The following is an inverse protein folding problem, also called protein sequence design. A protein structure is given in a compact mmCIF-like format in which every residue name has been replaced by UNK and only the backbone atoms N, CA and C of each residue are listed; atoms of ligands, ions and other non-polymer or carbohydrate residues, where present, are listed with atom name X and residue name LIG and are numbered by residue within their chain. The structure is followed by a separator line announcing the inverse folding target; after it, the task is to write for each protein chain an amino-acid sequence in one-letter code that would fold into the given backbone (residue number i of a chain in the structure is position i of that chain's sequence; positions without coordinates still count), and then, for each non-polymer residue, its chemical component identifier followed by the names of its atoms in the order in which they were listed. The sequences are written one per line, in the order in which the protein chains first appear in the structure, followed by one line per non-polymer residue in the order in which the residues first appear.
data_IF_800264188627
#
_entry.id   IF_800264188627
#
_cell.length_a   1.000
_cell.length_b   1.000
_cell.length_c   1.000
_cell.angle_alpha   90.00
_cell.angle_beta   90.00
_cell.angle_gamma   90.00
#
_symmetry.space_group_name_H-M   'P 1'
#
loop_
_entity.id
_entity.type
_entity.pdbx_description
1 polymer ?
#
# COMPACT_ATOMS: atom_id res chain seq x y z
N UNK A 1 2.40 22.79 25.49
CA UNK A 1 1.99 22.61 23.87
C UNK A 1 3.74 22.99 22.86
N UNK A 2 4.49 21.35 22.90
CA UNK A 2 5.30 22.15 21.86
C UNK A 2 4.67 21.70 20.50
N UNK A 3 4.83 23.25 19.91
CA UNK A 3 3.90 23.25 18.64
C UNK A 3 4.61 22.34 17.83
N UNK A 4 4.31 21.23 17.39
CA UNK A 4 4.73 20.58 16.09
C UNK A 4 4.90 21.50 15.01
N UNK A 5 6.02 21.98 14.10
CA UNK A 5 5.91 22.18 12.79
C UNK A 5 5.44 21.39 12.10
N UNK A 6 4.87 22.35 10.94
CA UNK A 6 4.86 21.45 9.50
C UNK A 6 5.98 20.61 9.04
N UNK A 7 5.60 20.14 7.93
CA UNK A 7 6.85 19.79 7.28
C UNK A 7 7.07 20.36 5.83
N UNK A 8 8.47 20.99 5.86
CA UNK A 8 9.32 21.34 5.11
C UNK A 8 9.58 21.18 3.73
N UNK A 9 10.20 21.52 2.65
CA UNK A 9 10.26 20.31 1.69
C UNK A 9 12.02 19.75 1.77
N UNK A 10 12.45 20.26 2.56
CA UNK A 10 13.73 19.78 3.01
C UNK A 10 13.22 18.56 3.80
N UNK A 11 12.70 18.64 4.51
CA UNK A 11 12.00 17.24 5.44
C UNK A 11 11.46 15.87 4.82
N UNK A 12 10.52 16.48 3.86
CA UNK A 12 10.07 15.81 2.67
C UNK A 12 11.38 14.96 2.15
N UNK A 13 12.56 15.27 1.63
CA UNK A 13 13.72 15.08 1.36
C UNK A 13 14.61 14.00 2.18
N UNK A 14 14.73 14.99 3.53
CA UNK A 14 15.20 13.69 4.66
C UNK A 14 14.39 13.00 5.01
N UNK A 15 12.96 12.76 4.51
CA UNK A 15 12.30 11.63 4.80
C UNK A 15 12.00 10.40 3.76
N UNK A 16 12.31 10.98 2.57
CA UNK A 16 12.66 9.89 1.73
C UNK A 16 13.77 9.49 1.69
N UNK A 17 15.42 10.29 2.25
CA UNK A 17 16.08 9.15 1.67
C UNK A 17 16.23 8.28 2.99
N UNK A 18 15.75 8.97 3.98
CA UNK A 18 15.68 7.77 5.23
C UNK A 18 15.12 6.48 5.11
N UNK A 19 13.57 6.82 4.09
CA UNK A 19 12.71 5.30 4.10
C UNK A 19 13.87 4.52 2.92
N UNK A 20 14.39 4.78 1.82
CA UNK A 20 15.50 4.56 1.15
C UNK A 20 15.99 3.73 1.91
N UNK A 21 17.22 4.31 2.93
CA UNK A 21 17.83 3.16 4.06
C UNK A 21 17.26 2.42 4.77
N UNK A 22 16.07 2.65 5.12
CA UNK A 22 15.08 1.33 5.98
C UNK A 22 14.85 0.38 4.89
N UNK A 23 14.32 0.44 3.88
CA UNK A 23 13.84 -0.45 3.15
C UNK A 23 15.05 -1.43 2.91
N UNK A 24 16.07 -0.52 2.41
CA UNK A 24 17.90 -1.20 1.85
C UNK A 24 17.81 -2.27 3.18
N UNK A 25 18.26 -1.51 3.91
CA UNK A 25 18.63 -2.11 5.19
C UNK A 25 17.87 -3.35 5.44
N UNK A 26 16.38 -3.51 5.74
CA UNK A 26 15.46 -4.43 5.92
C UNK A 26 15.68 -5.43 4.76
N UNK A 27 15.06 -5.13 3.59
CA UNK A 27 15.44 -5.94 2.73
C UNK A 27 16.31 -7.12 2.44
N UNK A 28 17.95 -6.58 3.43
CA UNK A 28 19.11 -6.83 3.07
C UNK A 28 19.34 -7.92 4.56
N UNK A 29 18.69 -7.71 5.75
CA UNK A 29 18.08 -8.24 6.90
C UNK A 29 17.53 -9.86 7.03
N UNK A 30 16.42 -9.62 6.28
CA UNK A 30 15.26 -10.41 5.98
C UNK A 30 15.01 -11.04 4.88
N UNK A 31 16.13 -10.58 3.56
CA UNK A 31 16.38 -11.16 2.27
C UNK A 31 14.70 -11.22 1.91
N UNK A 32 14.29 -10.24 2.07
CA UNK A 32 12.67 -10.37 0.99
C UNK A 32 12.89 -9.61 0.07
N UNK A 33 12.42 -9.53 -1.39
CA UNK A 33 12.41 -8.73 -2.42
C UNK A 33 11.21 -7.39 -2.07
N UNK A 34 11.61 -6.10 -1.22
CA UNK A 34 10.75 -5.31 -0.60
C UNK A 34 10.97 -4.17 -1.67
N UNK A 35 11.90 -4.11 -2.12
CA UNK A 35 12.09 -2.77 -3.21
C UNK A 35 12.83 -3.57 -4.24
N UNK A 36 13.30 -4.53 -5.23
CA UNK A 36 14.20 -4.85 -5.86
C UNK A 36 14.98 -3.70 -6.88
N UNK A 37 14.36 -2.84 -7.56
CA UNK A 37 15.16 -1.71 -7.95
C UNK A 37 15.78 -0.72 -7.26
N UNK A 38 15.75 -0.59 -5.99
CA UNK A 38 16.11 0.45 -5.17
C UNK A 38 16.95 0.89 -5.60
N UNK A 39 18.34 0.72 -6.24
CA UNK A 39 19.46 1.53 -6.42
C UNK A 39 19.27 2.20 -7.45
N UNK A 40 18.52 2.04 -8.40
CA UNK A 40 17.75 2.66 -9.91
C UNK A 40 16.89 3.71 -9.37
N UNK A 41 16.16 2.95 -8.16
CA UNK A 41 15.14 3.86 -7.67
C UNK A 41 15.43 5.11 -7.42
N UNK A 42 16.67 5.35 -6.48
CA UNK A 42 17.31 6.09 -5.40
C UNK A 42 17.80 6.99 -6.68
N UNK A 43 18.70 6.67 -8.21
CA UNK A 43 19.12 7.25 -8.76
C UNK A 43 18.33 8.38 -9.23
N UNK A 44 17.07 7.99 -9.82
CA UNK A 44 15.70 8.77 -10.58
C UNK A 44 15.08 9.91 -9.61
N UNK A 45 14.88 9.33 -8.30
CA UNK A 45 14.55 9.97 -6.95
C UNK A 45 15.78 11.45 -6.59
N UNK A 46 17.21 11.39 -6.96
CA UNK A 46 18.17 12.36 -6.58
C UNK A 46 18.07 13.32 -7.60
N UNK A 47 17.21 12.73 -8.74
CA UNK A 47 17.21 14.44 -9.96
C UNK A 47 15.21 14.89 -9.62
N UNK A 48 14.39 14.06 -8.91
CA UNK A 48 13.41 14.16 -8.29
C UNK A 48 13.24 15.49 -7.43
N UNK A 49 11.59 16.30 -7.65
CA UNK A 49 11.26 17.43 -6.51
C UNK A 49 10.87 16.26 -5.28
N UNK A 50 10.53 16.92 -3.97
CA UNK A 50 10.75 16.69 -2.71
C UNK A 50 9.54 17.60 -2.57
N UNK A 51 8.62 17.94 -2.15
CA UNK A 51 7.36 19.01 -1.15
C UNK A 51 6.15 18.55 -0.46
N UNK A 52 6.21 19.50 0.57
CA UNK A 52 5.20 19.63 1.69
C UNK A 52 4.37 20.29 0.97
N UNK A 53 3.16 19.05 0.90
CA UNK A 53 1.98 20.09 0.24
C UNK A 53 0.34 19.75 1.53
N UNK A 54 -0.44 20.80 1.51
CA UNK A 54 -1.63 20.38 1.39
C UNK A 54 -2.55 19.26 0.39
N UNK A 55 -2.28 17.54 1.24
CA UNK A 55 -2.93 17.14 0.01
C UNK A 55 -4.40 16.47 0.49
N UNK A 56 -5.41 17.07 -0.54
CA UNK A 56 -6.71 17.76 -0.67
C UNK A 56 -7.34 15.93 -0.17
N UNK A 57 -7.89 15.90 1.09
CA UNK A 57 -9.15 15.53 1.16
C UNK A 57 -10.32 15.97 1.47
N UNK A 58 -11.06 14.83 0.44
CA UNK A 58 -13.01 15.03 0.26
C UNK A 58 -13.30 15.37 2.00
N UNK A 59 -13.69 16.45 2.34
CA UNK A 59 -14.29 16.29 3.78
C UNK A 59 -15.55 15.04 3.75
N UNK A 60 -15.09 14.73 4.29
CA UNK A 60 -15.81 13.42 4.87
C UNK A 60 -15.88 11.73 3.93
N UNK A 61 -14.33 10.95 3.94
CA UNK A 61 -14.12 10.06 4.44
C UNK A 61 -13.37 9.05 5.95
N UNK A 62 -13.59 8.78 6.68
CA UNK A 62 -13.11 9.03 7.68
C UNK A 62 -11.72 7.91 7.74
N UNK A 63 -10.92 8.47 7.47
CA UNK A 63 -9.59 7.74 7.67
C UNK A 63 -9.02 6.46 6.30
N UNK A 64 -8.93 7.73 4.72
CA UNK A 64 -8.17 7.22 3.51
C UNK A 64 -6.29 7.68 4.29
N UNK A 65 -5.70 6.90 4.69
CA UNK A 65 -4.20 7.09 4.86
C UNK A 65 -3.23 7.51 3.73
N UNK A 66 -4.02 8.43 3.10
CA UNK A 66 -3.02 9.05 1.98
C UNK A 66 -2.22 10.43 2.17
N UNK A 67 -1.07 10.49 2.96
CA UNK A 67 -0.24 11.20 3.22
C UNK A 67 1.35 11.55 2.19
N UNK A 68 0.94 10.97 1.22
CA UNK A 68 1.95 10.96 0.38
C UNK A 68 1.34 11.00 -1.30
N UNK A 69 1.86 11.36 -1.70
CA UNK A 69 1.94 10.71 -3.43
C UNK A 69 3.02 11.28 -4.27
N UNK A 70 3.31 9.75 -4.95
CA UNK A 70 4.63 9.89 -5.86
C UNK A 70 4.07 10.33 -7.30
N UNK A 71 4.24 11.10 -7.91
CA UNK A 71 3.81 11.49 -9.50
C UNK A 71 5.29 11.14 -10.20
N UNK A 72 4.85 9.94 -11.07
CA UNK A 72 5.82 9.97 -12.07
C UNK A 72 6.73 11.19 -12.68
N UNK A 73 8.33 11.15 -13.06
CA UNK A 73 8.53 9.94 -13.10
C UNK A 73 9.62 9.56 -11.92
N UNK A 74 9.93 11.02 -11.31
CA UNK A 74 10.88 10.78 -9.83
C UNK A 74 10.28 12.17 -8.84
N UNK A 75 9.13 12.27 -8.47
CA UNK A 75 8.58 13.55 -7.75
C UNK A 75 7.96 12.75 -6.58
N UNK A 76 8.00 13.18 -5.27
CA UNK A 76 7.18 12.61 -3.62
C UNK A 76 6.68 13.73 -3.38
N UNK A 77 5.76 13.86 -3.03
CA UNK A 77 4.85 14.90 -2.28
C UNK A 77 4.39 14.37 -0.68
N UNK A 78 4.75 15.00 0.39
CA UNK A 78 3.90 14.22 1.62
C UNK A 78 3.12 15.85 2.36
N UNK A 79 2.26 15.33 3.11
CA UNK A 79 1.62 16.53 3.49
C UNK A 79 1.90 17.01 4.66
N UNK A 80 1.54 18.30 4.56
CA UNK A 80 2.57 18.97 5.58
C UNK A 80 1.79 18.87 7.13
N UNK A 81 1.01 18.08 7.54
CA UNK A 81 0.19 17.90 8.81
C UNK A 81 0.58 16.81 9.53
N UNK A 82 1.76 16.09 8.75
CA UNK A 82 2.10 14.62 9.52
C UNK A 82 2.46 14.71 10.74
N UNK A 83 3.34 15.84 10.94
CA UNK A 83 3.52 15.60 12.48
C UNK A 83 2.82 15.81 13.50
N UNK A 84 1.51 16.51 13.04
CA UNK A 84 0.58 16.73 13.82
C UNK A 84 -0.93 15.44 13.25
N UNK A 85 -0.13 14.37 12.77
CA UNK A 85 -1.87 13.60 12.12
C UNK A 85 -2.33 12.73 13.21
N UNK A 86 -1.75 13.02 14.47
CA UNK A 86 -2.01 12.37 15.99
C UNK A 86 -3.12 13.17 16.11
N UNK A 87 -3.39 14.27 16.08
CA UNK A 87 -4.27 14.75 16.91
C UNK A 87 -5.87 14.97 16.68
N UNK A 88 -6.60 14.78 17.76
CA UNK A 88 -5.97 15.52 19.14
C UNK A 88 -6.04 14.69 20.24
N UNK A 89 -5.54 13.43 19.90
CA UNK A 89 -4.65 12.80 20.58
C UNK A 89 -3.61 13.04 21.30
N UNK A 90 -2.91 13.63 20.81
CA UNK A 90 -1.52 14.31 21.13
C UNK A 90 -0.42 12.60 21.49
N UNK A 91 -0.27 12.10 20.42
CA UNK A 91 0.28 10.69 20.09
C UNK A 91 1.94 10.86 19.64
N UNK A 92 2.80 11.28 20.23
CA UNK A 92 3.68 11.71 18.91
C UNK A 92 4.24 10.75 18.28
N UNK A 93 4.66 9.57 19.20
CA UNK A 93 4.90 7.97 18.28
C UNK A 93 3.92 7.85 16.98
N UNK A 94 3.08 7.86 17.44
CA UNK A 94 1.63 8.19 15.92
C UNK A 94 2.21 8.96 15.14
N UNK A 95 2.50 9.80 15.15
CA UNK A 95 2.47 10.57 14.40
C UNK A 95 4.40 10.80 13.52
N UNK A 96 5.32 10.02 14.60
CA UNK A 96 6.51 9.34 13.76
C UNK A 96 6.13 8.13 12.45
N UNK A 97 5.11 7.36 13.18
CA UNK A 97 5.25 5.92 12.59
C UNK A 97 4.44 6.57 11.38
N UNK A 98 3.38 7.11 11.17
CA UNK A 98 2.83 7.56 10.15
C UNK A 98 3.59 8.41 8.77
N UNK A 99 4.71 9.99 9.35
CA UNK A 99 5.71 10.20 8.78
C UNK A 99 6.55 9.12 7.98
N UNK A 100 7.18 7.67 8.42
CA UNK A 100 7.97 6.73 8.41
C UNK A 100 6.73 6.50 6.97
N UNK A 101 6.04 5.88 7.62
CA UNK A 101 4.69 4.61 6.67
C UNK A 101 4.72 5.29 5.29
N UNK A 102 4.22 6.85 5.39
CA UNK A 102 4.16 7.92 3.97
C UNK A 102 5.10 8.03 3.28
N UNK A 103 6.41 7.93 3.77
CA UNK A 103 7.78 8.17 3.31
C UNK A 103 8.28 6.70 2.31
N UNK A 104 8.20 5.67 3.04
CA UNK A 104 8.25 4.04 2.78
C UNK A 104 7.72 3.87 1.55
N UNK A 105 6.41 4.40 1.49
CA UNK A 105 4.93 3.54 0.60
C UNK A 105 5.01 4.51 -0.68
N UNK A 106 5.51 6.03 -0.64
CA UNK A 106 5.98 6.54 -1.86
C UNK A 106 7.30 5.68 -2.74
N UNK A 107 8.59 5.54 -1.77
CA UNK A 107 9.34 5.12 -2.34
C UNK A 107 9.27 3.89 -3.11
N UNK A 108 8.33 3.16 -2.35
CA UNK A 108 8.06 1.84 -3.17
C UNK A 108 7.35 2.01 -4.32
N UNK A 109 5.93 2.77 -4.20
CA UNK A 109 5.40 3.42 -5.28
C UNK A 109 6.65 3.89 -6.40
N UNK A 110 7.42 4.62 -5.87
CA UNK A 110 8.61 4.85 -6.95
C UNK A 110 9.70 3.84 -7.36
N UNK A 111 9.85 2.85 -6.48
CA UNK A 111 10.29 1.47 -7.24
C UNK A 111 9.65 0.48 -7.71
N UNK A 112 8.41 0.55 -8.04
CA UNK A 112 7.08 -0.12 -8.76
C UNK A 112 7.67 0.22 -9.76
N UNK A 113 7.43 1.67 -10.14
CA UNK A 113 6.88 2.34 -11.57
C UNK A 113 8.80 2.38 -12.24
N UNK A 114 9.88 2.48 -11.64
CA UNK A 114 10.98 2.38 -11.52
C UNK A 114 11.69 0.49 -12.48
N UNK A 115 10.99 -0.42 -11.58
CA UNK A 115 10.60 -1.56 -12.64
C UNK A 115 9.85 -1.88 -13.94
N UNK A 116 8.89 -0.30 -14.22
CA UNK A 116 8.00 -0.95 -15.12
C UNK A 116 6.09 -1.64 -15.45
N UNK A 117 6.11 -1.18 -13.29
CA UNK A 117 5.00 -1.28 -13.01
C UNK A 117 4.72 -3.04 -13.64
N UNK A 118 5.25 -3.60 -13.26
CA UNK A 118 4.80 -5.38 -13.59
C UNK A 118 3.86 -5.55 -13.12
N UNK A 119 3.94 -5.64 -11.89
CA UNK A 119 2.95 -6.06 -11.09
C UNK A 119 1.22 -6.18 -11.24
N UNK A 120 1.00 -4.43 -12.07
CA UNK A 120 -0.14 -3.71 -12.02
C UNK A 120 -0.21 -4.20 -13.73
N UNK A 121 0.63 -4.28 -14.66
CA UNK A 121 0.18 -4.89 -16.20
C UNK A 121 -0.02 -6.55 -15.77
N UNK A 122 0.71 -7.17 -15.08
CA UNK A 122 0.09 -8.88 -15.04
C UNK A 122 -1.29 -9.06 -14.19
N UNK A 123 -1.36 -8.20 -13.04
CA UNK A 123 -2.34 -8.06 -12.35
C UNK A 123 -3.60 -7.69 -13.17
N UNK A 124 -3.58 -6.90 -13.98
CA UNK A 124 -4.96 -6.21 -14.62
C UNK A 124 -5.22 -7.27 -16.18
N UNK A 125 -3.90 -8.17 -16.21
CA UNK A 125 -3.93 -9.47 -17.78
C UNK A 125 -4.61 -10.26 -16.97
N UNK A 126 -4.30 -10.37 -15.51
CA UNK A 126 -4.75 -12.12 -15.01
C UNK A 126 -6.35 -11.74 -14.38
N UNK A 127 -6.76 -10.42 -14.04
CA UNK A 127 -8.26 -10.01 -14.23
C UNK A 127 -8.62 -10.47 -15.46
N UNK A 128 -8.71 -10.01 -16.16
CA UNK A 128 -9.56 -9.96 -17.79
C UNK A 128 -9.52 -11.17 -17.87
N UNK A 129 -8.40 -12.19 -17.90
CA UNK A 129 -8.50 -13.72 -18.60
C UNK A 129 -8.92 -14.81 -17.75
N UNK A 130 -8.79 -13.88 -16.15
CA UNK A 130 -9.27 -15.74 -15.47
C UNK A 130 -10.61 -15.28 -14.63
N UNK A 131 -11.04 -13.97 -14.68
CA UNK A 131 -12.15 -13.40 -13.59
C UNK A 131 -13.44 -12.61 -14.56
N UNK A 132 -13.57 -13.25 -15.89
CA UNK A 132 -14.50 -12.43 -16.99
C UNK A 132 -15.66 -12.44 -15.86
N UNK A 133 -16.21 -13.33 -15.51
CA UNK A 133 -17.55 -13.74 -14.71
C UNK A 133 -17.44 -12.80 -13.49
N UNK A 134 -16.58 -12.45 -12.73
CA UNK A 134 -16.86 -11.53 -11.74
C UNK A 134 -17.14 -10.10 -12.14
N UNK A 135 -16.13 -9.71 -13.41
CA UNK A 135 -16.40 -8.64 -13.99
C UNK A 135 -17.56 -8.46 -14.58
N UNK A 136 -18.53 -9.30 -15.25
CA UNK A 136 -19.43 -9.36 -15.87
C UNK A 136 -20.72 -8.51 -14.68
N UNK A 137 -20.60 -10.12 -13.39
CA UNK A 137 -21.50 -9.65 -12.32
C UNK A 137 -21.04 -8.39 -12.02
N UNK A 138 -20.08 -7.55 -11.28
CA UNK A 138 -19.63 -6.25 -11.21
C UNK A 138 -20.39 -5.31 -12.00
N UNK A 139 -20.01 -5.33 -13.52
CA UNK A 139 -20.65 -4.14 -13.92
C UNK A 139 -22.23 -4.56 -14.14
N UNK A 140 -22.82 -5.73 -13.64
CA UNK A 140 -24.28 -5.47 -13.85
C UNK A 140 -24.60 -4.95 -12.11
N UNK A 141 -24.18 -4.98 -11.27
CA UNK A 141 -24.38 -4.19 -10.24
C UNK A 141 -24.22 -2.81 -10.61
N UNK A 142 -23.06 -2.49 -10.85
CA UNK A 142 -22.48 -0.72 -11.12
C UNK A 142 -23.88 -0.56 -11.92
N UNK A 143 -24.43 -1.17 -13.36
CA UNK A 143 -25.13 -0.29 -13.71
C UNK A 143 -26.30 -0.47 -13.13
N UNK A 144 -26.96 -1.35 -12.16
CA UNK A 144 -28.08 -1.06 -11.16
C UNK A 144 -28.07 -0.35 -10.80
N UNK A 145 -26.66 0.14 -10.00
CA UNK A 145 -26.79 1.28 -8.60
C UNK A 145 -26.33 2.64 -9.36
N UNK A 146 -27.15 2.79 -10.82
CA UNK A 146 -27.11 4.20 -11.45
C UNK A 146 -25.70 4.41 -11.98
N UNK A 147 -24.83 3.38 -12.78
CA UNK A 147 -22.87 3.43 -12.79
C UNK A 147 -22.43 4.14 -12.17
N UNK A 148 -20.51 4.00 -11.86
CA UNK A 148 -19.69 4.36 -11.60
C UNK A 148 -18.72 5.55 -12.24
N UNK A 149 -18.73 6.62 -11.72
CA UNK A 149 -18.22 7.81 -12.56
C UNK A 149 -16.62 7.56 -13.27
N UNK A 150 -16.48 7.28 -14.07
CA UNK A 150 -14.88 6.23 -15.04
C UNK A 150 -15.15 4.73 -14.95
N UNK A 151 -15.91 3.95 -14.89
CA UNK A 151 -16.00 2.59 -15.07
C UNK A 151 -17.10 2.23 -16.06
N UNK A 152 -16.56 2.21 -16.97
CA UNK A 152 -17.25 1.91 -18.51
C UNK A 152 -17.32 0.67 -19.27
N UNK A 153 -15.95 0.15 -18.89
CA UNK A 153 -15.48 -1.04 -19.53
C UNK A 153 -14.97 -2.04 -18.11
N UNK A 154 -14.93 -3.73 -18.87
CA UNK A 154 -14.19 -4.76 -18.06
C UNK A 154 -13.06 -4.01 -17.93
N UNK A 155 -12.55 -3.53 -18.94
CA UNK A 155 -11.30 -2.82 -19.16
C UNK A 155 -10.89 -2.02 -18.03
N UNK A 156 -11.64 -0.72 -17.74
CA UNK A 156 -11.58 0.46 -16.24
C UNK A 156 -11.68 -0.43 -14.79
N UNK A 157 -12.50 -1.64 -15.65
CA UNK A 157 -12.99 -2.29 -13.77
C UNK A 157 -11.58 -2.89 -13.57
N UNK A 158 -10.98 -3.76 -14.31
CA UNK A 158 -9.87 -4.58 -13.74
C UNK A 158 -9.03 -3.67 -13.73
N UNK A 159 -8.48 -2.36 -14.39
CA UNK A 159 -7.57 -1.69 -13.77
C UNK A 159 -7.56 -1.12 -12.33
N UNK A 160 -8.91 -0.58 -12.13
CA UNK A 160 -9.30 -0.20 -11.10
C UNK A 160 -8.93 -1.37 -9.89
N UNK A 161 -9.29 -2.89 -9.98
CA UNK A 161 -8.86 -3.83 -9.13
C UNK A 161 -7.41 -4.13 -8.89
N UNK A 162 -6.55 -4.03 -9.87
CA UNK A 162 -5.09 -4.43 -10.32
C UNK A 162 -4.86 -2.59 -9.59
N UNK A 163 -4.88 -1.70 -9.49
CA UNK A 163 -4.30 -0.55 -8.85
C UNK A 163 -4.84 -0.98 -7.24
N UNK A 164 -5.16 -1.38 -6.88
CA UNK A 164 -6.17 -1.80 -5.78
C UNK A 164 -5.24 -2.68 -5.03
N UNK A 165 -4.88 -4.10 -5.88
CA UNK A 165 -4.48 -4.83 -5.56
C UNK A 165 -2.85 -4.60 -5.24
N UNK A 166 -2.32 -4.26 -5.71
CA UNK A 166 -0.69 -3.14 -6.32
C UNK A 166 -1.06 -2.24 -4.83
N UNK A 167 -2.12 -1.35 -4.45
CA UNK A 167 -1.67 -0.69 -3.40
C UNK A 167 -1.66 -1.67 -2.11
N UNK A 168 -2.65 -2.37 -2.03
CA UNK A 168 -2.49 -3.57 -0.96
C UNK A 168 -0.82 -3.77 -0.86
N UNK A 169 -0.26 -4.59 -1.94
CA UNK A 169 1.10 -5.07 -1.77
C UNK A 169 2.08 -3.63 -1.53
N UNK A 170 1.69 -2.70 -1.66
CA UNK A 170 2.93 -1.52 -1.50
C UNK A 170 2.57 -1.38 0.13
N UNK A 171 1.17 -0.94 0.33
CA UNK A 171 0.72 -1.23 2.08
C UNK A 171 1.89 -2.47 3.26
N UNK A 172 1.56 -3.93 2.36
CA UNK A 172 2.08 -4.83 3.34
C UNK A 172 3.42 -4.58 3.14
N UNK A 173 4.38 -4.38 2.09
CA UNK A 173 5.85 -4.18 2.09
C UNK A 173 6.29 -2.93 2.83
N UNK A 174 5.64 -2.38 3.03
CA UNK A 174 5.61 -0.98 3.76
C UNK A 174 5.27 -1.41 5.26
N UNK A 175 4.80 -2.30 5.71
CA UNK A 175 4.19 -3.17 7.22
C UNK A 175 5.41 -3.86 7.55
N UNK A 176 6.10 -4.81 6.21
CA UNK A 176 7.29 -5.71 6.84
C UNK A 176 8.07 -5.00 7.59
N UNK A 177 8.10 -3.33 6.65
CA UNK A 177 9.52 -2.64 6.72
C UNK A 177 9.47 -1.96 8.06
N UNK A 178 8.19 -1.48 8.67
CA UNK A 178 8.31 -0.68 9.94
C UNK A 178 8.34 -1.62 10.89
N UNK A 179 7.39 -2.84 11.14
CA UNK A 179 7.65 -3.97 11.39
C UNK A 179 8.75 -4.83 12.17
N UNK A 180 9.76 -5.14 11.27
CA UNK A 180 10.89 -5.38 11.34
C UNK A 180 11.88 -4.19 11.78
N UNK A 181 11.68 -2.77 11.89
CA UNK A 181 12.48 -2.00 12.27
C UNK A 181 12.00 -1.56 13.41
N UNK A 182 11.18 -2.26 14.09
CA UNK A 182 9.59 -1.93 15.47
C UNK A 182 9.27 -0.39 15.50
N UNK A 183 8.57 -0.17 14.86
CA UNK A 183 8.35 1.42 14.90
C UNK A 183 6.86 1.22 16.03
N UNK A 184 7.16 2.19 17.16
CA UNK A 184 5.42 2.24 18.08
C UNK A 184 4.48 2.48 17.22
N UNK A 185 3.37 1.58 17.70
CA UNK A 185 2.20 2.02 17.25
C UNK A 185 1.84 1.88 16.17
N UNK A 186 2.75 1.17 15.34
CA UNK A 186 2.44 0.43 13.87
C UNK A 186 0.65 -0.11 13.81
N UNK A 187 0.47 -1.43 14.94
CA UNK A 187 -0.56 -2.01 14.96
C UNK A 187 -1.77 -0.94 14.61
N UNK A 188 -1.66 0.46 15.79
CA UNK A 188 -2.56 1.65 15.70
C UNK A 188 -2.91 1.96 14.21
N UNK A 189 -2.08 2.24 13.44
CA UNK A 189 -1.92 2.49 12.10
C UNK A 189 -2.72 1.36 11.53
N UNK A 190 -2.18 0.49 11.41
CA UNK A 190 -2.07 -0.72 10.43
C UNK A 190 -3.97 -1.11 10.78
N UNK A 191 -4.70 -1.01 12.03
CA UNK A 191 -5.86 -0.92 12.35
C UNK A 191 -6.89 -0.22 11.11
N UNK A 192 -6.47 1.11 10.95
CA UNK A 192 -7.01 2.30 10.92
C UNK A 192 -7.05 2.14 8.80
N UNK A 193 -5.77 1.78 8.57
CA UNK A 193 -6.23 1.14 7.42
C UNK A 193 -7.23 -0.04 6.20
N UNK A 194 -7.89 -0.09 7.12
CA UNK A 194 -9.05 -0.79 6.87
C UNK A 194 -10.16 0.35 5.56
N UNK A 195 -10.15 0.18 4.42
CA UNK A 195 -10.74 0.68 3.28
C UNK A 195 -12.31 -0.56 3.08
N UNK A 196 -12.95 0.08 3.06
CA UNK A 196 -14.69 -0.63 2.87
C UNK A 196 -14.95 -1.68 1.97
N UNK A 197 -13.62 -2.00 1.07
CA UNK A 197 -13.97 -2.73 -0.08
C UNK A 197 -12.70 -3.81 0.28
N UNK A 198 -11.46 -3.57 -0.05
CA UNK A 198 -10.67 -4.65 0.60
C UNK A 198 -9.57 -3.86 1.60
N UNK A 199 -9.60 -4.82 3.04
CA UNK A 199 -8.49 -4.35 3.99
C UNK A 199 -6.84 -4.71 3.58
N UNK A 200 -6.20 -3.56 3.53
CA UNK A 200 -4.78 -4.42 3.75
C UNK A 200 -4.14 -5.24 4.18
N UNK A 201 -4.67 -5.31 5.32
CA UNK A 201 -4.40 -6.76 6.79
C UNK A 201 -4.73 -7.87 5.94
N UNK A 202 -5.27 -7.88 4.44
CA UNK A 202 -6.09 -9.05 4.10
C UNK A 202 -4.61 -10.13 4.07
N UNK A 203 -3.25 -9.29 3.48
CA UNK A 203 -1.62 -10.26 3.46
C UNK A 203 -1.06 -9.78 4.27
N UNK A 204 -1.27 -9.53 5.56
CA UNK A 204 -0.70 -9.70 6.49
C UNK A 204 -1.83 -11.21 7.52
N UNK A 205 -3.16 -11.35 7.13
CA UNK A 205 -3.79 -12.30 8.05
C UNK A 205 -3.28 -13.60 7.09
N UNK A 206 -3.14 -13.50 5.86
CA UNK A 206 -2.38 -14.81 5.49
C UNK A 206 -1.14 -14.88 5.33
N UNK A 207 -0.43 -13.92 6.11
CA UNK A 207 1.00 -13.98 6.74
C UNK A 207 1.38 -14.89 7.77
N UNK A 208 0.33 -14.24 9.23
CA UNK A 208 0.38 -15.18 10.41
C UNK A 208 0.09 -16.53 10.02
N UNK A 209 -0.26 -17.33 8.70
CA UNK A 209 -0.62 -18.75 8.71
C UNK A 209 0.32 -19.27 7.75
N UNK A 210 0.89 -18.38 6.62
CA UNK A 210 1.77 -18.96 5.61
C UNK A 210 3.09 -18.44 5.58
N UNK A 211 3.51 -17.61 6.38
CA UNK A 211 4.59 -16.64 6.74
C UNK A 211 4.85 -15.64 5.47
N UNK A 212 5.70 -14.76 5.85
CA UNK A 212 6.03 -13.77 4.77
C UNK A 212 6.75 -14.06 3.29
N UNK A 213 7.59 -14.89 3.55
CA UNK A 213 8.20 -15.53 2.49
C UNK A 213 7.36 -16.26 1.53
N UNK A 214 6.30 -16.84 1.77
CA UNK A 214 5.08 -17.24 0.74
C UNK A 214 4.14 -15.99 0.35
N UNK A 215 3.98 -15.18 1.26
CA UNK A 215 3.08 -13.65 1.04
C UNK A 215 4.02 -12.96 -0.39
N UNK A 216 5.75 -13.19 -0.22
CA UNK A 216 6.03 -12.10 -1.05
C UNK A 216 6.31 -12.94 -2.25
N UNK A 217 6.49 -14.37 -2.16
CA UNK A 217 6.14 -15.30 -3.86
C UNK A 217 4.54 -15.24 -4.23
N UNK A 218 3.45 -14.67 -3.53
CA UNK A 218 2.34 -14.36 -4.54
C UNK A 218 2.80 -13.20 -5.72
N UNK A 219 3.50 -12.06 -5.24
CA UNK A 219 3.64 -10.60 -5.89
C UNK A 219 4.99 -10.22 -6.71
N UNK A 220 5.64 -11.40 -6.11
CA UNK A 220 6.85 -11.91 -7.16
C UNK A 220 7.12 -12.69 -8.56
N UNK A 221 6.57 -13.84 -8.04
CA UNK A 221 6.64 -15.20 -8.45
C UNK A 221 5.25 -15.65 -9.50
N UNK A 222 4.74 -15.30 -8.83
CA UNK A 222 3.25 -15.69 -8.82
C UNK A 222 2.06 -14.48 -9.65
N UNK A 223 3.17 -13.53 -9.69
CA UNK A 223 3.19 -12.19 -10.33
C UNK A 223 2.58 -12.78 -11.67
N UNK A 224 0.83 -11.85 -12.05
CA UNK A 224 -0.28 -12.21 -12.60
C UNK A 224 -0.74 -13.93 -12.61
N UNK A 225 -1.13 -14.38 -11.60
CA UNK A 225 -1.86 -15.96 -11.13
C UNK A 225 -2.65 -15.78 -10.03
N UNK A 226 -2.28 -14.32 -9.17
CA UNK A 226 -2.57 -14.11 -7.94
C UNK A 226 -3.18 -12.22 -8.23
N UNK A 227 -4.18 -12.02 -7.46
CA UNK A 227 -5.12 -10.82 -7.48
C UNK A 227 -5.59 -10.82 -6.51
N UNK A 228 -6.31 -9.56 -5.98
CA UNK A 228 -7.29 -9.36 -4.80
C UNK A 228 -8.33 -10.21 -4.55
N UNK A 229 -8.91 -11.06 -5.97
CA UNK A 229 -10.10 -11.98 -5.98
C UNK A 229 -9.61 -13.32 -4.87
N UNK A 230 -8.08 -13.71 -5.93
CA UNK A 230 -7.73 -14.86 -5.16
C UNK A 230 -7.22 -14.66 -3.30
N UNK A 231 -6.83 -13.61 -2.98
CA UNK A 231 -6.46 -12.79 -1.62
C UNK A 231 -7.84 -12.84 -0.95
N UNK A 232 -8.82 -12.85 -1.48
CA UNK A 232 -10.10 -13.03 -0.59
C UNK A 232 -10.43 -14.28 -0.54
N UNK A 233 -10.49 -14.97 -1.58
CA UNK A 233 -10.57 -16.54 -1.58
C UNK A 233 -9.85 -17.48 -0.65
N UNK A 234 -8.24 -16.78 -0.51
CA UNK A 234 -7.75 -17.79 0.03
C UNK A 234 -7.81 -17.16 1.51
N UNK A 235 -8.06 -16.52 2.24
CA UNK A 235 -8.25 -15.65 3.67
C UNK A 235 -9.60 -16.26 3.97
N UNK A 236 -10.43 -16.37 3.31
CA UNK A 236 -11.77 -16.86 3.45
C UNK A 236 -11.58 -18.40 3.96
N UNK A 237 -11.00 -19.13 2.77
CA UNK A 237 -11.05 -20.62 3.24
C UNK A 237 -9.81 -20.64 4.65
N UNK A 238 -8.89 -19.68 5.12
CA UNK A 238 -8.15 -20.26 5.66
C UNK A 238 -9.21 -19.52 7.28
N UNK A 239 -9.68 -18.51 7.15
CA UNK A 239 -10.69 -18.54 7.88
C UNK A 239 -12.07 -19.68 8.73
N UNK A 240 -12.26 -20.51 7.46
CA UNK A 240 -13.27 -21.23 7.89
C UNK A 240 -12.43 -22.51 8.28
N UNK A 241 -11.27 -22.68 7.86
CA UNK A 241 -10.35 -23.83 8.36
C UNK A 241 -10.22 -23.49 10.39
N UNK A 242 -9.93 -22.44 10.55
CA UNK A 242 -9.31 -21.79 11.92
C UNK A 242 -10.98 -22.21 12.80
N UNK A 243 -11.81 -21.74 12.24
CA UNK A 243 -13.20 -21.99 12.54
C UNK A 243 -13.62 -23.18 13.06
N UNK A 244 -13.25 -24.34 11.61
CA UNK A 244 -13.58 -25.92 12.42
C UNK A 244 -12.82 -26.27 13.36
N UNK A 245 -11.67 -25.88 13.49
CA UNK A 245 -10.58 -26.49 14.15
C UNK A 245 -11.03 -25.88 15.87
N UNK A 246 -11.90 -24.80 16.17
CA UNK A 246 -12.62 -24.69 17.59
C UNK A 246 -13.82 -24.69 17.53
N UNK A 247 -14.03 -25.87 17.07
CA UNK A 247 -15.33 -26.92 16.89
C UNK A 247 -15.13 -28.43 17.39
N UNK A 248 -14.21 -28.54 17.93
CA UNK A 248 -13.17 -30.22 17.76
C UNK A 248 -13.58 -30.09 19.55
#
# INVERSE_FOLDING_TARGET
MTLRRELSDGDVRRIVLESIKLINRTQKEIRLPISPNLVSTRHRLNKGEFRAKYINKRKNKEYAMDFGNFQPPNNIYLDKRLPSCDQPMNLPDFAKTMTAYSGIHEVIHADDHTGGDKLLLATRKHILEAHVDKLEKSMEILTKDGGAQGIDSYDDLASLWAVQYVDMVTHYRSYVVLRHMRFPKLDQIWSRLRNDYFPPNLLTNIEVTKGAEYVFTLFTEKMGEYCLIEALDEYNSLKEKVTASYMV
#
